data_IF_726503852250
#
_entry.id   IF_726503852250
#
_cell.length_a   1.000
_cell.length_b   1.000
_cell.length_c   1.000
_cell.angle_alpha   90.00
_cell.angle_beta   90.00
_cell.angle_gamma   90.00
#
_symmetry.space_group_name_H-M   'P 1'
#
loop_
_entity.id
_entity.type
_entity.pdbx_description
1 polymer ?
#
# COMPACT_ATOMS: atom_id res chain seq x y z
N UNK A 1 -66.57 -9.74 -19.15
CA UNK A 1 -65.60 -10.30 -18.77
C UNK A 1 -63.88 -10.38 -19.26
N UNK A 2 -63.92 -9.72 -20.81
CA UNK A 2 -62.61 -9.94 -21.35
C UNK A 2 -62.00 -8.27 -20.68
N UNK A 3 -62.01 -7.41 -20.74
CA UNK A 3 -61.60 -6.20 -20.20
C UNK A 3 -61.37 -6.15 -18.84
N UNK A 4 -61.67 -6.87 -17.75
CA UNK A 4 -60.82 -7.28 -16.46
C UNK A 4 -59.87 -8.00 -16.69
N UNK A 5 -60.12 -9.21 -17.34
CA UNK A 5 -58.57 -10.21 -17.64
C UNK A 5 -57.52 -9.24 -18.35
N UNK A 6 -57.69 -8.38 -19.30
CA UNK A 6 -56.89 -7.62 -19.65
C UNK A 6 -55.79 -6.65 -19.07
N UNK A 7 -56.92 -5.67 -18.15
CA UNK A 7 -56.42 -4.77 -16.87
C UNK A 7 -55.48 -5.54 -16.10
N UNK A 8 -55.70 -6.65 -15.75
CA UNK A 8 -54.85 -7.62 -14.28
C UNK A 8 -53.96 -8.04 -14.82
N UNK A 9 -53.82 -8.29 -16.36
CA UNK A 9 -52.60 -8.90 -16.71
C UNK A 9 -51.43 -7.51 -16.89
N UNK A 10 -52.38 -6.01 -17.51
CA UNK A 10 -51.26 -4.89 -17.50
C UNK A 10 -51.13 -4.69 -15.88
N UNK A 11 -51.33 -4.67 -15.20
CA UNK A 11 -51.01 -4.35 -13.70
C UNK A 11 -50.01 -5.24 -13.27
N UNK A 12 -50.14 -6.63 -13.61
CA UNK A 12 -49.57 -7.26 -13.62
C UNK A 12 -48.03 -7.62 -13.86
N UNK A 13 -47.64 -6.88 -15.18
CA UNK A 13 -46.87 -6.50 -15.78
C UNK A 13 -45.80 -5.18 -15.63
N UNK A 14 -46.84 -4.32 -15.29
CA UNK A 14 -46.25 -3.13 -14.38
C UNK A 14 -45.69 -3.35 -13.25
N UNK A 15 -46.06 -4.04 -12.62
CA UNK A 15 -46.06 -4.79 -10.85
C UNK A 15 -44.70 -5.35 -11.29
N UNK A 16 -44.42 -6.54 -12.00
CA UNK A 16 -43.18 -7.62 -12.51
C UNK A 16 -41.80 -6.42 -12.56
N UNK A 17 -42.12 -5.27 -13.83
CA UNK A 17 -41.14 -4.41 -14.08
C UNK A 17 -40.83 -3.39 -12.91
N UNK A 18 -41.34 -2.98 -12.08
CA UNK A 18 -41.06 -2.20 -10.21
C UNK A 18 -40.53 -3.18 -9.71
N UNK A 19 -40.68 -4.50 -9.32
CA UNK A 19 -39.66 -5.52 -8.95
C UNK A 19 -38.58 -5.76 -9.64
N UNK A 20 -38.88 -5.98 -10.64
CA UNK A 20 -37.28 -5.88 -11.54
C UNK A 20 -36.39 -5.06 -10.95
N UNK A 21 -36.63 -3.46 -11.50
CA UNK A 21 -35.99 -1.95 -11.04
C UNK A 21 -35.60 -2.02 -9.98
N UNK A 22 -36.87 -2.49 -8.60
CA UNK A 22 -36.25 -2.59 -7.22
C UNK A 22 -35.09 -3.66 -6.77
N UNK A 23 -34.72 -4.93 -7.79
CA UNK A 23 -34.00 -5.74 -7.64
C UNK A 23 -32.70 -5.10 -8.82
N UNK A 24 -32.99 -5.06 -9.57
CA UNK A 24 -32.00 -3.94 -10.56
C UNK A 24 -30.93 -2.83 -9.79
N UNK A 25 -31.47 -2.47 -9.07
CA UNK A 25 -31.18 -1.14 -8.20
C UNK A 25 -29.78 -1.76 -6.86
N UNK A 26 -30.81 -2.94 -6.68
CA UNK A 26 -29.97 -3.62 -4.88
C UNK A 26 -28.79 -4.18 -5.95
N UNK A 27 -29.02 -5.28 -6.80
CA UNK A 27 -27.70 -5.60 -7.65
C UNK A 27 -26.67 -4.67 -7.84
N UNK A 28 -27.18 -3.52 -8.60
CA UNK A 28 -26.22 -2.53 -8.32
C UNK A 28 -25.39 -1.50 -7.39
N UNK A 29 -26.14 -1.46 -6.36
CA UNK A 29 -25.76 -0.88 -5.07
C UNK A 29 -24.78 -1.67 -4.24
N UNK A 30 -25.00 -3.07 -4.60
CA UNK A 30 -23.49 -4.47 -3.88
C UNK A 30 -22.38 -3.85 -4.39
N UNK A 31 -22.58 -3.91 -6.32
CA UNK A 31 -21.29 -3.91 -6.73
C UNK A 31 -21.08 -2.48 -6.71
N UNK A 32 -21.10 -1.11 -5.76
CA UNK A 32 -21.10 0.18 -5.90
C UNK A 32 -20.01 0.47 -4.39
N UNK A 33 -19.69 -0.71 -3.74
CA UNK A 33 -18.67 -0.98 -2.88
C UNK A 33 -17.42 -1.06 -2.77
N UNK A 34 -16.55 -0.18 -3.86
CA UNK A 34 -15.07 0.17 -4.25
C UNK A 34 -14.45 1.14 -3.16
N UNK A 35 -13.85 0.60 -2.21
CA UNK A 35 -13.50 1.67 -1.67
C UNK A 35 -12.29 2.29 -2.63
N UNK A 36 -12.07 3.42 -3.27
CA UNK A 36 -10.81 3.99 -3.81
C UNK A 36 -9.41 3.72 -2.79
N UNK A 37 -8.42 3.21 -3.77
CA UNK A 37 -7.11 2.88 -3.24
C UNK A 37 -6.79 3.68 -4.43
N UNK A 38 -5.18 4.29 -2.68
CA UNK A 38 -4.25 4.74 -3.61
C UNK A 38 -2.89 3.90 -3.84
N UNK A 39 -2.25 3.50 -5.22
CA UNK A 39 -1.78 2.09 -5.07
C UNK A 39 0.02 3.10 -5.72
N UNK A 40 0.71 2.09 -4.49
CA UNK A 40 2.18 2.39 -4.44
C UNK A 40 2.96 1.03 -4.98
N UNK A 41 3.53 1.04 -6.08
CA UNK A 41 4.81 -0.01 -6.12
C UNK A 41 5.93 0.12 -5.31
N UNK A 42 5.99 -0.99 -5.00
CA UNK A 42 7.13 -0.67 -3.30
C UNK A 42 8.40 -1.44 -3.90
N UNK A 43 9.25 -0.90 -3.67
CA UNK A 43 10.88 -1.90 -3.54
C UNK A 43 11.27 -1.11 -2.53
N UNK A 44 12.46 -2.12 -1.79
CA UNK A 44 12.90 -2.47 -0.57
C UNK A 44 14.09 -2.82 -0.54
N UNK A 45 15.46 -2.08 -0.34
CA UNK A 45 16.79 -2.54 0.24
C UNK A 45 17.56 -2.28 1.06
N UNK A 46 18.28 -3.34 1.36
CA UNK A 46 18.75 -3.84 2.76
C UNK A 46 20.22 -3.60 2.87
N UNK A 47 20.97 -2.48 3.23
CA UNK A 47 21.76 -1.76 2.66
C UNK A 47 22.70 -2.16 4.52
N UNK A 48 23.81 -3.08 4.11
CA UNK A 48 24.62 -4.19 4.26
C UNK A 48 26.25 -3.24 4.52
N UNK A 49 26.56 -3.13 5.32
CA UNK A 49 28.40 -2.96 4.86
C UNK A 49 29.12 -3.20 6.46
N UNK A 50 30.01 -3.75 5.53
CA UNK A 50 31.37 -4.58 7.24
C UNK A 50 30.26 -5.44 7.89
N UNK A 51 29.43 -6.27 7.64
CA UNK A 51 28.34 -6.87 8.76
C UNK A 51 27.65 -6.11 9.70
N UNK A 52 27.54 -5.25 9.54
CA UNK A 52 26.93 -3.86 9.88
C UNK A 52 25.12 -3.49 8.79
N UNK A 53 24.16 -3.52 9.63
CA UNK A 53 22.72 -3.35 9.18
C UNK A 53 22.98 -1.66 9.12
N UNK A 54 23.15 -1.28 8.13
CA UNK A 54 23.51 0.76 7.98
C UNK A 54 21.68 0.77 7.91
N UNK A 55 20.76 0.01 7.23
CA UNK A 55 19.53 0.69 7.17
C UNK A 55 18.89 0.31 6.39
N UNK A 56 17.68 0.68 5.84
CA UNK A 56 16.82 0.22 4.70
C UNK A 56 15.97 1.69 3.84
N UNK A 57 16.68 1.29 2.82
CA UNK A 57 15.75 2.20 1.53
C UNK A 57 14.55 1.47 0.92
N UNK A 58 13.44 2.20 1.25
CA UNK A 58 12.22 1.80 1.09
C UNK A 58 12.18 2.73 -0.64
N UNK A 59 11.26 2.42 -1.59
CA UNK A 59 11.22 3.62 -3.25
C UNK A 59 9.44 3.08 -2.97
N UNK A 60 9.03 4.05 -2.99
CA UNK A 60 7.36 4.18 -2.96
C UNK A 60 7.07 4.70 -4.13
N UNK A 61 6.92 4.12 -5.27
CA UNK A 61 6.39 4.53 -6.40
C UNK A 61 4.70 4.92 -6.97
N UNK A 62 4.51 6.17 -6.66
CA UNK A 62 2.63 6.00 -6.60
C UNK A 62 2.65 6.06 -8.52
N UNK A 63 1.14 5.09 -8.65
CA UNK A 63 0.59 5.31 -9.71
C UNK A 63 0.02 6.67 -10.30
N UNK A 64 0.68 5.80 -11.82
CA UNK A 64 -0.03 7.10 -12.44
C UNK A 64 -1.18 8.11 -12.78
N UNK A 65 -2.43 7.13 -12.03
CA UNK A 65 -3.41 8.15 -12.27
C UNK A 65 -3.33 9.19 -11.08
N UNK A 66 -3.04 9.01 -9.59
CA UNK A 66 -2.54 9.65 -8.73
C UNK A 66 -1.78 10.59 -8.76
N UNK A 67 -1.06 10.13 -9.18
CA UNK A 67 0.59 10.73 -9.85
C UNK A 67 -0.04 12.46 -10.81
N UNK A 68 -0.91 12.03 -11.26
CA UNK A 68 -1.59 13.18 -12.54
C UNK A 68 -2.78 13.63 -11.44
N UNK A 69 -3.79 13.22 -10.93
CA UNK A 69 -4.43 14.23 -10.04
C UNK A 69 -3.81 15.13 -9.43
N UNK A 70 -2.61 14.59 -8.48
CA UNK A 70 -1.89 15.89 -8.02
C UNK A 70 -0.92 16.54 -9.13
N UNK A 71 -0.82 16.31 -10.12
CA UNK A 71 0.70 16.96 -10.81
C UNK A 71 0.56 18.68 -10.59
N UNK A 72 -0.79 19.08 -10.49
CA UNK A 72 -0.34 20.93 -10.09
C UNK A 72 -0.56 20.84 -8.64
N UNK A 73 -0.17 20.09 -7.67
CA UNK A 73 0.15 20.50 -6.61
C UNK A 73 1.82 19.96 -6.00
N UNK A 74 2.35 18.62 -6.92
CA UNK A 74 3.84 18.47 -6.72
C UNK A 74 4.56 19.70 -7.38
N UNK A 75 4.66 20.24 -8.22
CA UNK A 75 5.27 21.71 -8.97
C UNK A 75 6.73 21.25 -8.53
N UNK A 76 7.07 19.82 -10.04
CA UNK A 76 8.41 19.31 -10.02
C UNK A 76 9.43 20.83 -10.35
N UNK A 77 10.79 20.56 -9.96
CA UNK A 77 11.82 21.77 -10.09
C UNK A 77 12.09 21.16 -12.00
N UNK A 78 13.40 21.63 -12.42
CA UNK A 78 14.21 21.36 -13.48
C UNK A 78 14.46 20.30 -13.59
N UNK A 79 14.84 19.85 -12.46
CA UNK A 79 15.34 17.85 -12.37
C UNK A 79 14.49 17.02 -11.95
N UNK A 80 13.09 17.57 -12.04
CA UNK A 80 12.01 16.82 -11.59
C UNK A 80 11.80 16.17 -9.87
N UNK A 81 12.71 16.75 -8.97
CA UNK A 81 12.57 16.33 -7.73
C UNK A 81 11.13 17.56 -7.63
N UNK A 82 10.67 17.12 -6.29
CA UNK A 82 9.14 17.02 -5.64
C UNK A 82 9.78 17.08 -4.43
N UNK A 83 9.55 19.21 -3.66
CA UNK A 83 9.33 19.73 -2.91
C UNK A 83 8.62 18.61 -1.80
N UNK A 84 8.87 18.61 -0.09
CA UNK A 84 8.37 17.79 0.52
C UNK A 84 7.41 18.29 0.89
N UNK A 85 6.74 19.37 1.26
CA UNK A 85 6.19 20.45 0.99
C UNK A 85 4.75 20.24 0.18
N UNK A 86 4.95 19.81 -0.75
CA UNK A 86 4.16 19.67 -2.18
C UNK A 86 3.64 18.28 -2.03
N UNK A 87 3.74 17.85 -1.11
CA UNK A 87 3.15 15.98 -0.87
C UNK A 87 2.69 15.96 -0.02
N UNK A 88 1.07 16.12 0.06
CA UNK A 88 -0.09 16.63 1.17
C UNK A 88 -0.36 15.81 1.79
N UNK A 89 0.18 14.11 1.31
CA UNK A 89 -0.17 12.99 1.55
C UNK A 89 0.91 12.16 2.52
N UNK A 90 2.50 13.06 2.47
CA UNK A 90 3.59 12.72 2.79
C UNK A 90 3.29 12.21 4.60
N UNK A 91 2.84 12.64 5.32
CA UNK A 91 2.67 12.16 6.78
C UNK A 91 1.92 11.33 7.03
N UNK A 92 1.14 10.46 6.05
CA UNK A 92 0.58 9.49 6.41
C UNK A 92 1.91 8.19 5.98
N UNK A 93 2.33 8.82 4.81
CA UNK A 93 3.47 7.15 4.51
C UNK A 93 4.07 6.87 5.49
N UNK A 94 4.94 7.81 6.20
CA UNK A 94 5.75 7.40 7.42
C UNK A 94 5.02 6.59 8.84
N UNK A 95 3.59 6.42 8.56
CA UNK A 95 2.86 5.76 9.82
C UNK A 95 3.17 4.43 9.14
N UNK A 96 2.68 4.19 7.68
CA UNK A 96 2.81 2.95 7.25
C UNK A 96 3.65 2.48 7.17
N UNK A 97 4.59 2.65 7.22
CA UNK A 97 6.32 1.96 7.02
C UNK A 97 6.80 1.40 8.39
N UNK A 98 6.54 0.32 8.56
CA UNK A 98 6.62 -0.88 9.85
C UNK A 98 8.45 -1.44 10.05
N UNK A 99 9.01 -1.11 10.64
CA UNK A 99 10.24 -1.66 10.48
C UNK A 99 10.71 -2.18 12.19
N UNK A 100 10.98 -3.52 12.26
CA UNK A 100 11.77 -3.73 13.53
C UNK A 100 12.73 -5.02 13.03
N UNK A 101 13.80 -4.24 14.01
CA UNK A 101 14.83 -5.04 13.90
C UNK A 101 15.60 -6.07 15.51
N UNK A 102 15.73 -7.06 15.44
CA UNK A 102 15.58 -7.92 16.52
C UNK A 102 14.48 -7.50 17.88
N UNK A 103 14.42 -6.83 18.73
CA UNK A 103 14.09 -6.44 19.86
C UNK A 103 13.27 -4.65 19.63
N UNK A 104 14.45 -4.27 18.77
CA UNK A 104 13.61 -2.54 18.31
C UNK A 104 13.31 -2.20 17.09
N UNK A 105 11.62 -1.58 17.58
CA UNK A 105 10.77 -1.33 16.93
C UNK A 105 11.52 -0.01 15.90
N UNK A 106 11.44 0.83 14.94
CA UNK A 106 11.65 2.31 14.76
C UNK A 106 10.18 2.65 14.35
N UNK A 107 9.95 4.01 14.50
CA UNK A 107 9.00 4.55 14.41
C UNK A 107 8.79 6.01 13.48
N UNK A 108 8.09 6.49 13.41
CA UNK A 108 7.62 7.58 11.99
C UNK A 108 9.17 9.01 12.77
N UNK A 109 9.69 9.22 13.60
CA UNK A 109 10.38 10.06 13.68
C UNK A 109 11.99 9.28 13.75
N UNK A 110 12.16 8.04 13.42
CA UNK A 110 13.43 7.24 13.56
C UNK A 110 13.34 7.36 11.65
N UNK A 111 12.37 7.36 10.74
CA UNK A 111 12.40 7.06 9.48
C UNK A 111 12.77 8.66 8.37
N UNK A 112 13.74 8.49 7.81
CA UNK A 112 14.68 9.66 7.15
C UNK A 112 13.82 9.92 5.35
N UNK A 113 13.14 11.03 5.18
CA UNK A 113 12.97 10.92 3.90
C UNK A 113 13.99 11.55 3.51
N UNK A 114 14.08 11.34 1.70
CA UNK A 114 15.54 11.55 1.42
C UNK A 114 14.94 12.28 0.48
N UNK A 115 14.34 12.18 -0.79
CA UNK A 115 13.81 13.23 -2.03
C UNK A 115 12.67 12.39 -2.43
N UNK A 116 11.71 13.05 -3.26
CA UNK A 116 11.15 12.77 -3.63
C UNK A 116 11.07 13.30 -5.70
N UNK A 117 10.45 12.49 -6.82
CA UNK A 117 10.65 12.76 -7.87
C UNK A 117 10.00 12.55 -8.67
N UNK A 118 9.65 13.11 -9.48
CA UNK A 118 8.71 12.66 -11.12
C UNK A 118 9.60 11.86 -12.11
N UNK A 119 9.43 10.68 -12.08
CA UNK A 119 9.80 9.88 -13.14
C UNK A 119 8.91 8.72 -14.24
N UNK A 120 8.67 8.70 -15.53
CA UNK A 120 7.85 8.28 -16.38
C UNK A 120 6.45 8.36 -15.77
N UNK A 121 6.48 9.96 -15.25
CA UNK A 121 5.05 9.70 -15.00
C UNK A 121 4.42 9.55 -13.55
N UNK A 122 4.80 8.88 -12.87
CA UNK A 122 5.42 8.38 -11.57
C UNK A 122 5.95 9.42 -10.34
N UNK A 123 5.03 9.53 -9.23
CA UNK A 123 5.83 9.94 -8.14
C UNK A 123 6.94 9.03 -7.49
N UNK A 124 8.58 8.81 -7.55
CA UNK A 124 8.67 8.43 -6.59
C UNK A 124 8.96 9.35 -5.46
N UNK A 125 9.11 8.48 -4.33
CA UNK A 125 9.34 9.04 -3.09
C UNK A 125 10.00 7.61 -2.26
N UNK A 126 11.52 8.18 -2.03
CA UNK A 126 12.73 7.75 -1.39
C UNK A 126 12.59 7.73 0.43
N UNK A 127 12.55 6.92 1.23
CA UNK A 127 12.71 6.93 2.31
C UNK A 127 13.74 5.72 2.79
N UNK A 128 14.48 6.51 4.02
CA UNK A 128 15.61 5.95 4.77
C UNK A 128 15.32 5.54 6.32
N UNK A 129 15.38 4.32 6.58
CA UNK A 129 15.46 4.16 8.21
C UNK A 129 17.05 3.47 8.55
N UNK A 130 17.44 4.23 9.58
CA UNK A 130 18.69 4.22 9.73
C UNK A 130 18.59 3.25 10.79
N UNK A 131 19.26 1.80 11.10
CA UNK A 131 19.46 1.32 12.02
C UNK A 131 20.64 1.18 12.28
N UNK A 132 22.16 1.21 11.88
CA UNK A 132 23.28 1.37 12.66
C UNK A 132 23.86 0.07 13.22
N UNK A 133 23.16 -1.64 13.60
CA UNK A 133 23.49 -2.28 14.19
C UNK A 133 24.13 -3.20 13.51
N UNK A 134 24.91 -4.41 14.65
CA UNK A 134 25.80 -5.31 13.88
C UNK A 134 24.74 -6.37 13.68
N UNK A 135 25.01 -6.92 12.65
CA UNK A 135 24.42 -8.32 12.52
C UNK A 135 25.33 -9.95 13.27
N UNK A 136 24.20 -10.07 13.96
CA UNK A 136 24.74 -11.02 14.41
C UNK A 136 23.88 -12.47 14.20
N UNK A 137 24.48 -13.91 14.37
CA UNK A 137 23.46 -15.17 13.78
C UNK A 137 21.95 -15.30 14.53
N UNK A 138 21.34 -15.04 13.80
CA UNK A 138 20.17 -15.40 14.39
C UNK A 138 19.37 -13.58 14.26
N UNK A 139 19.81 -13.09 13.82
CA UNK A 139 19.42 -11.39 14.11
C UNK A 139 18.65 -11.16 13.01
N UNK A 140 16.94 -10.88 13.56
CA UNK A 140 16.03 -10.70 12.43
C UNK A 140 15.54 -9.28 12.53
N UNK A 141 15.51 -9.26 11.00
CA UNK A 141 14.70 -7.90 10.60
C UNK A 141 13.46 -8.68 9.86
N UNK A 142 12.32 -7.65 10.20
CA UNK A 142 11.17 -7.64 10.09
C UNK A 142 10.74 -6.09 9.24
N UNK A 143 9.65 -6.13 7.66
CA UNK A 143 9.21 -5.13 7.44
C UNK A 143 7.90 -5.52 6.71
N UNK A 144 7.34 -4.64 6.81
CA UNK A 144 6.46 -4.34 6.52
C UNK A 144 5.76 -3.18 6.40
N UNK A 145 4.47 -3.20 5.01
CA UNK A 145 3.75 -1.35 4.69
C UNK A 145 2.52 -1.74 4.54
N UNK A 146 1.63 -0.56 5.56
CA UNK A 146 0.51 -0.99 5.43
C UNK A 146 -0.71 0.26 6.06
N UNK A 147 -1.41 0.73 4.97
CA UNK A 147 -2.60 1.79 6.07
C UNK A 147 -3.50 0.76 6.88
N UNK A 148 -3.99 1.32 8.37
CA UNK A 148 -5.12 0.97 8.81
C UNK A 148 -6.38 0.84 8.19
N UNK A 149 -6.46 1.74 8.17
CA UNK A 149 -7.21 2.22 7.28
C UNK A 149 -8.10 2.22 5.38
N UNK A 150 -6.79 1.51 5.33
CA UNK A 150 -6.81 1.16 3.63
C UNK A 150 -7.39 1.61 2.74
N UNK A 151 -6.64 3.13 2.86
CA UNK A 151 -6.72 3.91 1.99
C UNK A 151 -5.65 3.84 0.55
N UNK A 152 -4.43 3.47 1.42
CA UNK A 152 -3.63 3.40 0.69
C UNK A 152 -3.38 1.89 0.53
N UNK A 153 -2.92 1.26 -0.86
CA UNK A 153 -2.28 -0.17 -0.95
C UNK A 153 -1.22 -0.28 -1.05
N UNK A 154 0.05 -0.57 -0.95
CA UNK A 154 1.40 -1.09 -0.99
C UNK A 154 1.75 -2.24 -1.75
N UNK A 155 1.57 -2.26 -3.23
CA UNK A 155 1.98 -3.09 -3.99
C UNK A 155 4.16 -4.14 -4.20
N UNK A 156 4.06 -4.80 -3.28
CA UNK A 156 5.14 -5.65 -2.99
C UNK A 156 4.96 -7.01 -3.06
N UNK A 157 6.45 -7.82 -3.67
CA UNK A 157 6.03 -9.19 -3.70
C UNK A 157 7.56 -9.82 -3.29
N UNK A 158 7.48 -11.13 -2.66
CA UNK A 158 9.13 -11.51 -2.41
C UNK A 158 10.59 -10.84 -3.28
N UNK A 159 9.74 -10.73 -4.80
CA UNK A 159 11.17 -10.17 -5.56
C UNK A 159 11.38 -8.99 -4.66
N UNK A 160 10.67 -7.74 -4.84
CA UNK A 160 10.50 -6.47 -4.44
C UNK A 160 11.92 -6.46 -3.01
N UNK A 161 11.95 -7.31 -2.43
CA UNK A 161 12.91 -7.00 -1.29
C UNK A 161 14.67 -7.50 -2.08
N UNK A 162 15.78 -6.58 -1.83
CA UNK A 162 16.51 -6.77 -2.16
C UNK A 162 18.00 -6.76 -1.02
N UNK A 163 18.61 -7.92 -1.11
CA UNK A 163 19.73 -7.82 0.10
C UNK A 163 20.95 -8.31 -0.54
N UNK A 164 22.27 -8.05 0.02
CA UNK A 164 23.37 -8.02 -0.77
C UNK A 164 23.52 -9.59 -0.80
N UNK A 165 23.95 -10.17 -1.85
CA UNK A 165 24.42 -11.70 -1.87
C UNK A 165 25.53 -12.08 -1.28
N UNK A 166 26.26 -11.55 -0.85
CA UNK A 166 27.53 -11.39 0.25
C UNK A 166 27.04 -12.16 1.44
N UNK A 167 25.67 -11.45 1.82
CA UNK A 167 25.22 -12.10 3.55
C UNK A 167 24.46 -13.37 3.25
N UNK A 168 24.47 -14.28 3.68
CA UNK A 168 23.65 -15.49 4.15
C UNK A 168 22.33 -15.16 5.08
N UNK A 169 21.36 -15.08 4.87
CA UNK A 169 20.06 -14.59 5.14
C UNK A 169 18.99 -15.43 4.24
N UNK A 170 18.15 -16.09 5.20
CA UNK A 170 16.95 -16.35 4.72
C UNK A 170 15.80 -15.57 4.80
N UNK A 171 15.13 -15.12 3.61
CA UNK A 171 13.72 -14.49 3.78
C UNK A 171 12.69 -15.20 3.33
N UNK A 172 12.20 -14.73 4.41
CA UNK A 172 10.00 -15.15 4.61
C UNK A 172 9.44 -14.29 3.93
N UNK A 173 8.67 -14.40 3.02
CA UNK A 173 7.32 -13.27 3.17
C UNK A 173 5.85 -14.02 3.25
N UNK A 174 5.78 -13.61 3.72
CA UNK A 174 3.73 -14.34 4.22
C UNK A 174 2.93 -12.97 4.59
N UNK A 175 1.77 -13.63 4.71
CA UNK A 175 0.78 -12.74 5.30
C UNK A 175 0.70 -12.80 7.04
N UNK A 176 0.89 -11.94 7.94
CA UNK A 176 0.84 -11.83 9.10
C UNK A 176 -0.44 -11.83 9.80
N UNK A 177 -1.50 -12.80 9.79
CA UNK A 177 -2.73 -13.26 10.01
C UNK A 177 -3.33 -12.35 11.83
N UNK A 178 -2.32 -12.38 12.30
CA UNK A 178 -1.83 -12.03 13.70
C UNK A 178 -2.62 -10.65 13.61
N UNK A 179 -2.10 -9.67 12.53
CA UNK A 179 -2.87 -8.60 12.53
C UNK A 179 -3.71 -8.44 11.77
N UNK A 180 -4.73 -8.12 12.16
CA UNK A 180 -6.14 -7.79 11.67
C UNK A 180 -6.64 -6.19 11.41
N UNK A 181 -6.51 -5.69 10.44
CA UNK A 181 -7.45 -4.17 10.15
C UNK A 181 -8.62 -4.25 9.18
N UNK A 182 -9.44 -2.65 9.02
CA UNK A 182 -10.39 -2.63 8.22
C UNK A 182 -11.27 -3.89 8.80
N UNK A 183 -12.43 -3.50 9.34
CA UNK A 183 -13.26 -4.36 10.03
C UNK A 183 -13.15 -6.02 10.11
N UNK A 184 -11.40 -5.90 10.51
CA UNK A 184 -11.10 -7.46 10.87
C UNK A 184 -10.95 -8.22 9.31
N UNK A 185 -11.03 -7.78 8.04
CA UNK A 185 -10.86 -8.32 7.06
C UNK A 185 -9.80 -8.53 6.38
N UNK A 186 -8.74 -7.87 6.75
CA UNK A 186 -6.99 -7.50 6.03
C UNK A 186 -6.18 -7.55 6.94
N UNK A 187 -5.04 -8.99 6.30
CA UNK A 187 -3.75 -8.48 7.32
C UNK A 187 -2.51 -8.09 6.09
N UNK A 188 -2.07 -7.65 6.84
CA UNK A 188 -0.65 -7.05 6.24
C UNK A 188 0.47 -8.24 5.71
N UNK A 189 0.86 -7.84 4.68
CA UNK A 189 2.09 -8.60 4.15
C UNK A 189 3.18 -8.26 4.59
N UNK A 190 4.35 -9.23 5.42
CA UNK A 190 5.31 -9.29 6.19
C UNK A 190 6.94 -9.65 5.57
N UNK A 191 7.96 -9.03 5.13
CA UNK A 191 9.04 -9.66 5.36
C UNK A 191 9.69 -9.94 6.76
N UNK A 192 10.31 -11.14 6.65
CA UNK A 192 11.08 -11.84 8.16
C UNK A 192 12.86 -12.44 7.40
N UNK A 193 13.11 -11.84 7.46
CA UNK A 193 14.82 -12.14 7.05
C UNK A 193 15.38 -12.42 8.34
N UNK A 194 15.65 -13.85 8.42
CA UNK A 194 16.95 -13.74 9.54
C UNK A 194 17.98 -14.12 8.99
N UNK A 195 19.08 -13.32 9.84
CA UNK A 195 20.57 -13.62 9.19
C UNK A 195 21.46 -14.76 9.85
N UNK A 196 22.12 -15.41 9.05
CA UNK A 196 22.99 -16.55 9.40
C UNK A 196 24.47 -16.33 10.07
#
# INVERSE_FOLDING_TARGET
MYYKKVKIKLEREENMKFIYKIILFFIISIYSYSHPHVFFDTNIEVKIENQKLEGIELQLSLDELNTRLNKKILKPDKEMNVEEENIVFLKHLFKHIRVKYNNKTYKEDDIIFEQAKLVDDSLEIYFFVPIDEKITKNSKLKIALYDTKYYYNYDYEKSSLKIDKNIKSKVNFFTNDKIKFYFNLVSPEEYEVTFE
#
